data_IF_676090592609
#
_entry.id   IF_676090592609
#
_cell.length_a   1.000
_cell.length_b   1.000
_cell.length_c   1.000
_cell.angle_alpha   90.00
_cell.angle_beta   90.00
_cell.angle_gamma   90.00
#
_symmetry.space_group_name_H-M   'P 1'
#
loop_
_entity.id
_entity.type
_entity.pdbx_description
1 polymer ?
#
# COMPACT_ATOMS: atom_id res chain seq x y z
N UNK A 1 -12.46 -49.32 -4.02
CA UNK A 1 -11.60 -48.43 -3.89
C UNK A 1 -11.66 -47.42 -4.99
N UNK A 2 -11.51 -45.75 -4.45
CA UNK A 2 -12.06 -44.55 -5.10
C UNK A 2 -10.67 -44.23 -5.17
N UNK A 3 -10.49 -43.97 -6.50
CA UNK A 3 -9.12 -43.17 -7.06
C UNK A 3 -9.28 -41.83 -6.53
N UNK A 4 -8.71 -41.71 -5.80
CA UNK A 4 -8.29 -40.06 -5.21
C UNK A 4 -7.92 -39.53 -6.55
N UNK A 5 -8.45 -38.55 -7.43
CA UNK A 5 -8.20 -37.37 -8.26
C UNK A 5 -6.60 -37.05 -8.09
N UNK A 6 -5.81 -37.57 -9.24
CA UNK A 6 -4.57 -37.16 -8.83
C UNK A 6 -4.37 -35.98 -9.20
N UNK A 7 -4.36 -34.49 -8.03
CA UNK A 7 -4.01 -33.73 -8.36
C UNK A 7 -2.41 -33.77 -8.92
N UNK A 8 -2.22 -32.86 -9.98
CA UNK A 8 -1.02 -32.74 -10.50
C UNK A 8 0.03 -31.93 -9.48
N UNK A 9 0.84 -32.90 -9.64
CA UNK A 9 1.84 -32.45 -8.66
C UNK A 9 2.56 -31.00 -8.77
N UNK A 10 2.01 -29.99 -8.34
CA UNK A 10 2.81 -28.83 -8.59
C UNK A 10 4.29 -28.35 -7.84
N UNK A 11 4.66 -27.63 -8.15
CA UNK A 11 6.26 -27.79 -7.63
C UNK A 11 6.55 -27.44 -6.39
N UNK A 12 7.17 -27.49 -5.41
CA UNK A 12 7.55 -27.07 -4.33
C UNK A 12 7.03 -25.59 -3.51
N UNK A 13 7.33 -24.96 -4.92
CA UNK A 13 7.34 -23.09 -4.61
C UNK A 13 5.60 -23.27 -4.37
N UNK A 14 5.27 -23.79 -5.70
CA UNK A 14 3.40 -24.01 -5.71
C UNK A 14 2.76 -24.30 -4.33
N UNK A 15 3.51 -25.43 -3.94
CA UNK A 15 2.41 -25.96 -2.34
C UNK A 15 2.75 -25.17 -1.23
N UNK A 16 4.11 -24.49 -1.47
CA UNK A 16 4.64 -23.32 -0.12
C UNK A 16 3.93 -22.42 -0.13
N UNK A 17 3.35 -21.70 -1.37
CA UNK A 17 2.48 -20.35 -1.99
C UNK A 17 1.19 -20.12 -1.24
N UNK A 18 0.14 -21.68 -1.38
CA UNK A 18 -0.72 -21.73 -1.11
C UNK A 18 -1.01 -22.75 0.40
N UNK A 19 0.02 -22.84 1.03
CA UNK A 19 0.73 -23.33 2.67
C UNK A 19 0.55 -21.48 2.86
N UNK A 20 1.61 -21.08 2.67
CA UNK A 20 1.63 -19.60 3.51
C UNK A 20 0.34 -18.64 3.32
N UNK A 21 -0.27 -18.94 2.12
CA UNK A 21 -1.69 -18.45 1.77
C UNK A 21 -2.59 -18.22 2.76
N UNK A 22 -3.06 -19.80 2.94
CA UNK A 22 -4.18 -19.97 3.96
C UNK A 22 -3.47 -19.96 5.38
N UNK A 23 -2.52 -20.36 5.51
CA UNK A 23 -1.86 -19.46 6.79
C UNK A 23 -2.49 -17.89 7.07
N UNK A 24 -1.86 -17.30 6.17
CA UNK A 24 -2.28 -15.78 6.35
C UNK A 24 -3.82 -15.50 6.28
N UNK A 25 -4.34 -16.63 5.79
CA UNK A 25 -6.03 -16.05 5.47
C UNK A 25 -6.69 -16.51 7.29
N UNK A 26 -6.31 -17.64 7.67
CA UNK A 26 -6.78 -18.18 8.87
C UNK A 26 -6.21 -17.21 10.18
N UNK A 27 -4.92 -16.60 9.86
CA UNK A 27 -4.12 -15.67 11.31
C UNK A 27 -4.97 -14.37 10.91
N UNK A 28 -5.55 -13.98 10.29
CA UNK A 28 -6.00 -12.41 10.51
C UNK A 28 -6.72 -12.27 12.11
N UNK A 29 -6.54 -13.26 12.89
CA UNK A 29 -7.78 -12.66 14.11
C UNK A 29 -6.48 -14.20 14.85
N UNK A 30 -5.34 -13.81 15.32
CA UNK A 30 -5.00 -15.31 16.10
C UNK A 30 -5.54 -15.01 17.49
N UNK A 31 -5.41 -16.34 18.28
CA UNK A 31 -6.15 -16.41 19.84
C UNK A 31 -4.72 -15.42 20.46
N UNK A 32 -3.77 -15.85 20.26
CA UNK A 32 -2.31 -15.18 21.09
C UNK A 32 -1.71 -14.42 19.84
N UNK A 33 -2.46 -13.50 19.19
CA UNK A 33 -1.91 -12.16 18.46
C UNK A 33 -0.52 -12.45 17.61
N UNK A 34 -0.34 -13.64 17.47
CA UNK A 34 1.13 -14.24 16.45
C UNK A 34 0.32 -14.38 14.96
N UNK A 35 0.82 -13.54 13.77
CA UNK A 35 0.40 -13.25 12.58
C UNK A 35 1.40 -14.29 11.39
N UNK A 36 0.91 -15.12 10.63
CA UNK A 36 1.63 -15.86 9.88
C UNK A 36 1.77 -14.94 8.74
N UNK A 37 0.68 -13.82 8.94
CA UNK A 37 0.97 -12.26 7.33
C UNK A 37 2.22 -11.94 7.40
N UNK A 38 3.28 -11.72 8.03
CA UNK A 38 4.59 -11.25 7.38
C UNK A 38 5.80 -12.76 6.78
N UNK A 39 5.56 -13.58 7.20
CA UNK A 39 5.96 -15.14 6.86
C UNK A 39 5.31 -15.21 5.33
N UNK A 40 4.01 -14.92 4.76
CA UNK A 40 3.74 -14.89 3.79
C UNK A 40 3.88 -13.87 2.83
N UNK A 41 4.07 -12.99 3.72
CA UNK A 41 4.83 -10.94 2.94
C UNK A 41 6.13 -11.73 1.97
N UNK A 42 6.31 -11.85 2.97
CA UNK A 42 8.44 -12.38 2.42
C UNK A 42 8.43 -13.43 1.93
N UNK A 43 7.88 -14.38 1.56
CA UNK A 43 7.49 -15.64 1.07
C UNK A 43 6.87 -15.13 -0.50
N UNK A 44 6.34 -14.34 -1.25
CA UNK A 44 5.28 -13.68 -1.68
C UNK A 44 6.78 -12.66 -2.35
N UNK A 45 6.92 -12.04 -2.11
CA UNK A 45 7.96 -10.74 -2.12
C UNK A 45 8.99 -11.68 -2.82
N UNK A 46 9.59 -12.64 -2.54
CA UNK A 46 10.63 -13.77 -2.52
C UNK A 46 10.86 -14.35 -3.80
N UNK A 47 9.02 -14.97 -3.99
CA UNK A 47 9.18 -15.67 -5.23
C UNK A 47 8.93 -14.90 -6.45
N UNK A 48 8.46 -13.22 -6.57
CA UNK A 48 8.34 -12.28 -7.20
C UNK A 48 9.64 -11.63 -7.07
N UNK A 49 10.36 -12.00 -6.97
CA UNK A 49 11.75 -11.41 -7.30
C UNK A 49 12.05 -9.82 -6.83
N UNK A 50 11.50 -9.85 -5.64
CA UNK A 50 11.68 -8.26 -5.37
C UNK A 50 13.11 -8.06 -4.39
N UNK A 51 13.99 -8.83 -4.27
CA UNK A 51 15.08 -9.46 -4.01
C UNK A 51 15.49 -10.12 -5.19
N UNK A 52 17.09 -9.69 -5.29
CA UNK A 52 17.57 -10.35 -6.69
C UNK A 52 18.77 -11.77 -6.29
N UNK A 53 19.08 -12.33 -7.15
CA UNK A 53 19.61 -13.80 -7.13
C UNK A 53 21.22 -13.23 -7.40
N UNK A 54 21.29 -12.05 -7.63
CA UNK A 54 23.11 -11.46 -7.69
C UNK A 54 23.29 -10.92 -6.25
N UNK A 55 22.18 -10.68 -5.53
CA UNK A 55 22.63 -10.11 -3.48
C UNK A 55 22.68 -8.88 -3.63
N UNK A 56 22.35 -8.08 -4.91
CA UNK A 56 22.27 -6.62 -4.41
C UNK A 56 21.01 -6.30 -3.55
N UNK A 57 19.92 -7.20 -3.87
CA UNK A 57 18.70 -6.88 -3.16
C UNK A 57 18.25 -7.65 -2.38
N UNK A 58 18.03 -7.44 -1.05
CA UNK A 58 17.77 -7.87 0.22
C UNK A 58 16.34 -8.44 0.63
N UNK A 59 16.11 -9.46 1.01
CA UNK A 59 14.61 -9.41 1.95
C UNK A 59 14.96 -9.51 3.08
N UNK A 60 14.49 -8.16 3.92
CA UNK A 60 14.84 -8.33 5.41
C UNK A 60 13.07 -8.50 6.53
N UNK A 61 13.33 -9.04 7.75
CA UNK A 61 11.83 -8.74 8.58
C UNK A 61 12.67 -8.24 10.14
N UNK A 62 12.24 -7.10 10.28
CA UNK A 62 12.16 -6.99 11.64
C UNK A 62 13.47 -5.62 11.66
N UNK A 63 13.28 -5.11 10.72
CA UNK A 63 14.34 -4.49 10.93
C UNK A 63 14.31 -3.36 11.34
N UNK A 64 15.17 -2.61 12.33
CA UNK A 64 14.34 -1.71 13.44
C UNK A 64 15.35 -0.51 12.73
N UNK A 65 14.91 0.80 12.51
CA UNK A 65 15.28 2.06 11.68
C UNK A 65 15.14 3.28 13.07
N UNK A 66 16.12 3.29 13.85
CA UNK A 66 15.96 4.42 14.68
C UNK A 66 15.64 5.74 13.61
N UNK A 67 15.32 7.15 14.50
CA UNK A 67 15.10 7.97 13.81
C UNK A 67 15.17 9.37 14.84
N UNK A 68 15.42 10.18 14.66
CA UNK A 68 15.00 11.74 15.87
C UNK A 68 13.83 12.09 15.51
N UNK A 69 13.28 12.61 16.75
CA UNK A 69 12.12 13.61 16.96
C UNK A 69 12.55 14.57 17.87
N UNK A 70 12.37 15.40 18.32
CA UNK A 70 12.22 16.95 19.52
C UNK A 70 12.83 15.75 20.52
N UNK A 71 11.96 14.93 21.26
CA UNK A 71 12.32 14.28 22.16
C UNK A 71 13.16 13.12 22.37
N UNK A 72 13.81 12.88 21.41
CA UNK A 72 14.91 12.18 21.18
C UNK A 72 14.73 10.74 20.35
N UNK A 73 15.58 9.56 20.39
CA UNK A 73 15.68 9.12 19.47
C UNK A 73 14.26 7.89 19.57
N UNK A 74 13.52 7.96 18.18
CA UNK A 74 12.91 7.27 18.43
C UNK A 74 12.84 5.71 17.52
N UNK A 75 12.29 3.93 17.83
CA UNK A 75 12.92 3.43 16.82
C UNK A 75 11.67 2.89 16.30
N UNK A 76 11.19 2.76 14.77
CA UNK A 76 10.68 2.41 13.89
C UNK A 76 11.17 1.25 13.31
N UNK A 77 10.14 -0.07 12.98
CA UNK A 77 10.45 -1.16 12.70
C UNK A 77 9.24 -1.71 11.69
N UNK A 78 9.95 -2.12 10.64
CA UNK A 78 9.55 -2.62 9.20
C UNK A 78 9.48 -3.83 9.80
N UNK A 79 8.13 -4.37 9.17
CA UNK A 79 8.05 -6.12 9.41
C UNK A 79 8.85 -7.04 8.30
N UNK A 80 8.55 -6.12 7.57
CA UNK A 80 9.36 -6.69 6.40
C UNK A 80 10.20 -5.40 5.36
N UNK A 81 11.46 -5.53 4.42
CA UNK A 81 12.16 -4.34 4.14
C UNK A 81 12.74 -5.04 2.96
N UNK A 82 12.88 -4.30 1.49
CA UNK A 82 14.03 -4.73 0.62
C UNK A 82 14.89 -3.71 1.05
N UNK A 83 16.16 -4.12 1.22
CA UNK A 83 17.82 -3.12 1.46
C UNK A 83 18.41 -3.50 -0.10
N UNK A 84 18.39 -2.80 -0.78
CA UNK A 84 19.38 -2.28 -1.61
C UNK A 84 21.07 -2.19 -1.32
N UNK A 85 21.89 -3.17 -1.85
CA UNK A 85 23.18 -2.96 -1.59
C UNK A 85 24.25 -2.31 -2.81
N UNK A 86 24.57 -0.97 -2.93
CA UNK A 86 25.28 -0.49 -3.45
C UNK A 86 26.60 -1.36 -3.58
N UNK A 87 27.49 -1.02 -2.51
CA UNK A 87 28.83 -1.76 -2.06
C UNK A 87 28.37 -2.37 -0.40
N UNK A 88 29.56 -3.37 -0.39
CA UNK A 88 29.64 -4.03 1.10
C UNK A 88 29.63 -3.01 2.23
N UNK A 89 30.05 -1.98 1.90
CA UNK A 89 29.47 -0.91 3.42
C UNK A 89 28.00 0.09 3.09
N UNK A 90 27.48 0.30 1.44
CA UNK A 90 26.82 0.64 1.89
C UNK A 90 25.45 0.49 1.08
N UNK A 91 24.39 0.76 1.84
CA UNK A 91 22.75 -0.07 1.66
C UNK A 91 21.94 0.85 1.63
N UNK A 92 20.73 1.13 1.45
CA UNK A 92 19.51 1.37 1.37
C UNK A 92 18.37 0.66 1.61
N UNK A 93 17.55 1.46 1.97
CA UNK A 93 16.43 0.65 2.66
C UNK A 93 15.34 1.67 1.50
N UNK A 94 14.64 0.63 0.31
CA UNK A 94 13.76 0.29 -1.38
C UNK A 94 12.47 0.26 -1.16
N UNK A 95 12.61 -0.34 -0.09
CA UNK A 95 10.82 -1.35 -0.01
C UNK A 95 10.38 -1.22 1.73
N UNK A 96 9.16 -0.74 1.94
CA UNK A 96 8.55 -1.11 3.07
C UNK A 96 7.41 -2.06 3.28
N UNK A 97 7.41 -2.68 4.10
CA UNK A 97 6.38 -3.64 4.57
C UNK A 97 5.69 -3.42 5.65
N UNK A 98 4.36 -3.47 6.31
CA UNK A 98 3.90 -3.29 7.42
C UNK A 98 2.56 -4.09 7.45
N UNK A 99 2.69 -5.44 8.61
CA UNK A 99 1.58 -5.78 8.65
C UNK A 99 0.27 -4.77 9.29
N UNK A 100 -0.91 -4.70 9.05
CA UNK A 100 -1.93 -3.77 9.54
C UNK A 100 -2.92 -5.05 10.96
N UNK A 101 -1.97 -4.91 11.55
CA UNK A 101 -2.95 -5.34 13.35
C UNK A 101 -4.00 -5.13 13.35
N UNK A 102 -5.28 -5.34 12.69
CA UNK A 102 -6.42 -4.41 13.16
C UNK A 102 -7.10 -4.10 14.83
N UNK A 103 -6.47 -5.27 15.84
CA UNK A 103 -6.32 -4.81 17.21
C UNK A 103 -5.47 -3.96 18.07
N UNK A 104 -4.54 -3.39 17.51
CA UNK A 104 -3.89 -2.48 18.12
C UNK A 104 -4.30 -0.90 17.92
N UNK A 105 -5.70 -0.72 17.13
CA UNK A 105 -5.92 0.49 17.50
C UNK A 105 -5.43 1.96 16.54
N UNK A 106 -4.22 1.18 16.17
CA UNK A 106 -3.17 2.16 15.74
C UNK A 106 -3.30 2.43 14.08
N UNK A 107 -3.60 3.66 13.53
CA UNK A 107 -3.61 3.89 11.89
C UNK A 107 -2.87 2.90 11.60
N UNK A 108 -2.31 1.91 10.58
CA UNK A 108 -1.37 1.50 9.58
C UNK A 108 -0.66 2.13 8.71
N UNK A 109 -1.65 3.71 8.08
CA UNK A 109 -0.96 3.84 7.27
C UNK A 109 -0.07 5.21 8.34
N UNK A 110 -0.20 5.43 9.18
CA UNK A 110 0.65 6.39 10.17
C UNK A 110 1.70 5.87 10.82
N UNK A 111 2.06 4.61 11.27
CA UNK A 111 2.97 3.34 11.20
C UNK A 111 3.78 3.51 9.77
N UNK A 112 3.51 3.14 8.47
CA UNK A 112 3.71 3.12 7.29
C UNK A 112 4.71 4.25 7.15
N UNK A 113 3.97 5.52 7.41
CA UNK A 113 4.80 6.96 7.46
C UNK A 113 6.07 7.37 8.10
N UNK A 114 5.89 6.96 9.36
CA UNK A 114 6.92 6.84 10.32
C UNK A 114 7.90 5.26 10.07
N UNK A 115 7.97 4.80 9.72
CA UNK A 115 8.75 4.10 8.98
C UNK A 115 9.77 4.57 7.55
N UNK A 116 8.85 5.30 6.98
CA UNK A 116 9.41 5.77 5.45
C UNK A 116 10.50 6.94 6.05
N UNK A 117 9.73 7.88 7.02
CA UNK A 117 10.79 9.13 7.86
C UNK A 117 12.41 8.28 7.95
N UNK A 118 11.86 6.86 8.74
CA UNK A 118 13.01 6.54 9.60
C UNK A 118 13.63 6.00 8.45
N UNK A 119 13.51 5.50 7.32
CA UNK A 119 13.82 4.71 6.84
C UNK A 119 14.84 6.19 5.35
N UNK A 120 13.70 7.06 5.25
CA UNK A 120 14.79 8.28 5.32
C UNK A 120 16.11 8.65 5.79
N UNK A 121 15.88 9.32 6.76
CA UNK A 121 17.17 9.58 7.92
C UNK A 121 18.69 8.64 8.15
N UNK A 122 17.61 7.34 8.08
CA UNK A 122 18.63 6.16 8.09
C UNK A 122 19.49 6.27 6.83
N UNK A 123 18.52 5.92 5.77
CA UNK A 123 19.61 6.00 4.56
C UNK A 123 20.75 7.64 4.09
N UNK A 124 20.23 8.44 4.48
CA UNK A 124 21.26 10.11 4.84
C UNK A 124 21.96 9.74 5.45
N UNK A 125 22.05 9.50 6.89
CA UNK A 125 23.31 9.48 7.37
C UNK A 125 24.05 7.73 7.40
N UNK A 126 23.67 6.86 6.43
CA UNK A 126 24.33 5.71 6.02
C UNK A 126 25.03 6.33 4.53
N UNK A 127 24.63 7.63 3.93
CA UNK A 127 25.30 8.16 3.01
C UNK A 127 26.25 9.11 3.45
N UNK A 128 26.01 9.91 4.29
CA UNK A 128 27.09 11.12 5.00
C UNK A 128 27.87 9.98 5.86
N UNK A 129 28.07 8.66 6.08
CA UNK A 129 29.07 7.91 6.78
C UNK A 129 30.17 8.08 5.36
N UNK A 130 29.41 7.25 4.06
CA UNK A 130 30.37 7.28 2.78
C UNK A 130 30.66 8.29 2.22
N UNK A 131 30.27 9.55 3.01
CA UNK A 131 31.37 10.95 1.92
C UNK A 131 29.87 10.90 1.02
N UNK A 132 29.35 10.76 0.92
CA UNK A 132 28.24 10.68 -0.24
C UNK A 132 27.25 11.57 0.10
N UNK A 133 26.52 12.62 -0.80
CA UNK A 133 25.56 13.61 -0.53
C UNK A 133 24.19 13.10 -0.18
N UNK A 134 23.81 13.61 0.67
CA UNK A 134 22.42 13.42 1.19
C UNK A 134 21.54 13.44 0.64
N UNK A 135 20.31 12.62 0.73
CA UNK A 135 19.37 12.98 -0.70
C UNK A 135 18.48 14.26 0.01
N UNK A 136 17.92 14.79 -1.09
CA UNK A 136 17.04 16.07 -0.22
C UNK A 136 15.34 15.21 -0.59
N UNK A 137 15.24 14.47 -1.19
CA UNK A 137 14.06 13.82 -1.51
C UNK A 137 14.14 12.12 -1.99
N UNK A 138 13.31 11.78 -1.40
CA UNK A 138 13.45 9.97 -2.01
C UNK A 138 11.83 9.32 -1.75
N UNK A 139 11.61 8.79 -2.77
CA UNK A 139 10.11 7.52 -2.75
C UNK A 139 10.13 6.56 -2.50
N UNK A 140 9.17 6.25 -1.39
CA UNK A 140 9.34 4.61 -1.17
C UNK A 140 8.16 3.91 -1.77
N UNK A 141 8.60 3.17 -1.96
CA UNK A 141 7.26 2.27 -2.23
C UNK A 141 7.46 1.34 -1.32
N UNK A 142 5.76 1.52 -0.85
CA UNK A 142 5.53 0.86 0.75
C UNK A 142 4.05 -0.06 0.45
N UNK A 143 3.84 -1.23 0.97
CA UNK A 143 3.36 -1.81 1.54
C UNK A 143 2.22 -2.21 3.07
N UNK A 144 1.24 -1.93 3.14
CA UNK A 144 0.53 -2.69 3.81
C UNK A 144 -0.42 -4.26 3.93
N UNK A 145 -0.44 -4.82 4.57
CA UNK A 145 -1.08 -6.22 4.58
C UNK A 145 -2.07 -6.34 5.68
N UNK A 146 -3.16 -6.71 5.37
CA UNK A 146 -4.19 -7.43 6.31
C UNK A 146 -4.55 -8.85 5.69
N UNK A 147 -3.94 -9.82 6.70
CA UNK A 147 -4.19 -10.96 6.36
C UNK A 147 -3.47 -10.88 4.80
N UNK A 148 -4.40 -11.64 3.87
CA UNK A 148 -4.07 -11.76 2.39
C UNK A 148 -4.32 -10.49 1.62
N UNK A 149 -5.40 -9.67 1.76
CA UNK A 149 -5.45 -8.15 1.39
C UNK A 149 -4.31 -7.10 1.62
N UNK A 150 -3.86 -6.29 0.19
CA UNK A 150 -2.68 -5.55 0.22
C UNK A 150 -3.48 -4.28 -0.31
N UNK A 151 -2.59 -3.64 0.85
CA UNK A 151 -2.51 -2.42 -0.13
C UNK A 151 -0.97 -1.28 -0.88
N UNK A 152 -1.29 -0.62 -1.48
CA UNK A 152 -0.01 -0.02 -2.06
C UNK A 152 0.36 1.27 -2.42
N UNK A 153 1.26 1.41 -1.49
CA UNK A 153 1.86 3.23 -1.26
C UNK A 153 2.83 3.66 -1.70
N UNK A 154 2.79 5.14 -2.48
CA UNK A 154 4.07 5.57 -2.69
C UNK A 154 3.96 6.78 -1.81
N UNK A 155 5.35 6.94 -1.30
CA UNK A 155 5.42 7.49 0.02
C UNK A 155 6.57 8.48 -0.63
N UNK A 156 6.00 9.89 -0.87
CA UNK A 156 7.32 10.86 -1.27
C UNK A 156 8.21 11.73 0.53
N UNK A 157 8.88 11.35 1.04
CA UNK A 157 10.09 11.68 1.46
C UNK A 157 10.49 12.71 1.79
N UNK A 158 10.56 14.08 2.16
CA UNK A 158 11.64 15.54 1.66
C UNK A 158 12.14 15.28 2.97
N UNK A 159 13.84 16.35 2.63
CA UNK A 159 14.69 16.63 3.79
C UNK A 159 13.75 17.49 5.06
N UNK A 160 13.10 19.02 4.18
CA UNK A 160 11.86 19.56 5.11
C UNK A 160 11.23 18.65 6.00
N UNK A 161 10.21 17.57 5.24
CA UNK A 161 9.42 17.09 6.42
C UNK A 161 9.91 16.00 7.30
N UNK A 162 11.62 15.51 7.18
CA UNK A 162 12.28 14.43 7.91
C UNK A 162 12.77 15.54 9.21
N UNK A 163 13.28 16.87 8.39
CA UNK A 163 13.81 17.93 9.84
C UNK A 163 12.90 18.33 10.56
N UNK A 164 11.16 18.77 9.83
CA UNK A 164 10.27 19.33 10.45
C UNK A 164 9.96 18.08 11.61
N UNK A 165 10.30 16.74 11.43
CA UNK A 165 9.45 15.64 12.74
C UNK A 165 11.03 15.89 13.46
N UNK A 166 12.19 15.99 13.00
CA UNK A 166 12.91 15.98 14.02
C UNK A 166 12.75 17.13 15.22
N UNK A 167 12.62 18.13 14.65
CA UNK A 167 12.67 19.47 15.36
C UNK A 167 11.06 20.05 15.94
N UNK A 168 9.84 18.94 15.83
CA UNK A 168 8.42 19.16 16.15
C UNK A 168 8.09 20.40 15.81
N UNK A 169 8.73 20.91 14.67
CA UNK A 169 8.49 21.92 13.68
C UNK A 169 7.06 21.32 13.10
N UNK A 170 6.22 21.87 12.87
CA UNK A 170 4.81 21.88 12.10
C UNK A 170 5.36 21.51 10.29
N UNK A 171 4.81 20.44 10.21
CA UNK A 171 5.50 19.90 8.90
C UNK A 171 5.01 20.38 7.46
N UNK A 172 6.15 20.60 6.35
CA UNK A 172 5.68 20.81 5.21
C UNK A 172 4.60 19.43 4.78
N UNK A 173 3.53 19.86 4.21
CA UNK A 173 2.79 18.96 3.95
C UNK A 173 3.19 17.80 2.92
N UNK A 174 3.20 16.68 3.31
CA UNK A 174 3.49 15.71 2.61
C UNK A 174 2.53 14.73 1.47
N UNK A 175 2.67 14.78 0.08
CA UNK A 175 1.77 13.71 -0.34
C UNK A 175 2.28 11.90 -0.28
N UNK A 176 0.90 11.43 0.22
CA UNK A 176 0.94 9.68 -0.03
C UNK A 176 -0.04 9.77 -0.80
N UNK A 177 0.38 8.52 -1.76
CA UNK A 177 -0.60 7.94 -2.97
C UNK A 177 -1.47 6.71 -2.27
N UNK A 178 -2.08 5.88 -1.81
CA UNK A 178 -2.34 4.71 -1.70
C UNK A 178 -3.11 3.82 -3.11
N UNK A 179 -2.81 2.81 -3.38
CA UNK A 179 -3.96 1.68 -4.35
C UNK A 179 -4.31 0.55 -3.76
N UNK A 180 -5.73 0.85 -3.31
CA UNK A 180 -6.14 -0.56 -3.21
C UNK A 180 -7.20 -0.90 -4.04
N UNK A 181 -6.70 -2.32 -4.68
CA UNK A 181 -7.45 -3.39 -5.11
C UNK A 181 -8.80 -2.91 -5.43
N UNK A 182 -8.93 -2.89 -6.67
CA UNK A 182 -10.96 -2.56 -6.36
C UNK A 182 -11.46 -4.04 -6.64
N UNK A 183 -11.32 -5.01 -5.61
CA UNK A 183 -12.14 -6.06 -5.81
C UNK A 183 -13.12 -6.41 -4.84
N UNK A 184 -14.01 -7.19 -5.07
CA UNK A 184 -15.03 -7.60 -4.01
C UNK A 184 -14.85 -8.07 -3.45
N UNK A 185 -15.58 -7.68 -1.86
CA UNK A 185 -14.96 -8.11 -0.58
C UNK A 185 -13.41 -8.34 -0.23
N UNK A 186 -12.69 -7.56 -0.80
CA UNK A 186 -11.11 -7.78 -1.09
C UNK A 186 -10.41 -7.69 0.79
N UNK A 187 -10.93 -6.89 1.15
CA UNK A 187 -10.89 -7.04 3.33
C UNK A 187 -10.86 -8.08 3.58
N UNK A 188 -11.90 -9.16 3.15
CA UNK A 188 -12.69 -10.52 4.13
C UNK A 188 -12.12 -11.37 3.72
N UNK A 189 -11.26 -11.14 1.66
CA UNK A 189 -11.34 -12.74 1.04
C UNK A 189 -9.63 -12.46 0.70
N UNK A 190 -9.57 -11.18 0.26
CA UNK A 190 -7.70 -10.76 0.31
C UNK A 190 -7.28 -11.89 -1.23
N UNK A 191 -6.64 -12.33 -1.08
CA UNK A 191 -5.86 -13.28 -2.43
C UNK A 191 -6.60 -14.72 -2.27
N UNK A 192 -7.36 -14.90 -1.34
CA UNK A 192 -8.29 -16.49 -1.03
C UNK A 192 -9.08 -16.88 -2.91
N UNK A 193 -9.43 -15.91 -3.18
CA UNK A 193 -10.21 -17.00 -4.60
C UNK A 193 -9.34 -16.24 -5.94
N UNK A 194 -9.71 -16.81 -6.79
CA UNK A 194 -8.60 -16.92 -7.80
C UNK A 194 -8.17 -15.72 -8.63
N UNK A 195 -9.41 -15.37 -9.04
CA UNK A 195 -9.77 -13.41 -9.85
C UNK A 195 -8.37 -12.69 -8.97
N UNK A 196 -8.99 -12.83 -7.36
CA UNK A 196 -8.35 -12.03 -6.62
C UNK A 196 -7.09 -12.12 -6.62
N UNK A 197 -6.14 -12.98 -6.44
CA UNK A 197 -5.17 -13.30 -6.50
C UNK A 197 -4.51 -13.17 -7.52
N UNK A 198 -5.11 -13.15 -8.84
CA UNK A 198 -4.59 -12.98 -10.07
C UNK A 198 -4.23 -11.33 -10.48
N UNK A 199 -5.28 -10.42 -9.85
CA UNK A 199 -5.32 -9.23 -9.74
C UNK A 199 -4.12 -9.11 -8.93
N UNK A 200 -3.94 -9.46 -8.04
CA UNK A 200 -3.08 -8.54 -7.28
C UNK A 200 -1.95 -9.15 -7.22
N UNK A 201 -1.48 -10.13 -7.79
CA UNK A 201 -0.05 -11.26 -8.37
C UNK A 201 0.24 -9.47 -9.05
N UNK A 202 -0.59 -9.33 -10.20
CA UNK A 202 -0.07 -8.47 -11.07
C UNK A 202 0.23 -6.86 -10.69
N UNK A 203 -0.79 -6.43 -9.57
CA UNK A 203 -0.73 -5.24 -9.09
C UNK A 203 0.79 -5.43 -8.31
N UNK A 204 1.34 -6.32 -7.68
CA UNK A 204 2.77 -6.72 -7.42
C UNK A 204 3.78 -6.83 -8.27
N UNK A 205 3.53 -7.43 -9.57
CA UNK A 205 4.43 -6.95 -10.48
C UNK A 205 4.38 -5.69 -11.20
N UNK A 206 3.56 -4.79 -11.48
CA UNK A 206 3.40 -3.39 -11.98
C UNK A 206 3.81 -2.40 -10.99
N UNK A 207 3.83 -2.58 -9.22
CA UNK A 207 4.76 -2.31 -8.09
C UNK A 207 6.20 -2.25 -8.28
N UNK A 208 7.31 -3.40 -8.66
CA UNK A 208 8.42 -3.34 -8.70
C UNK A 208 8.98 -2.26 -9.18
N UNK A 209 7.91 -1.59 -10.60
CA UNK A 209 8.69 -0.63 -11.00
C UNK A 209 8.91 0.54 -10.34
N UNK A 210 8.23 0.80 -8.98
CA UNK A 210 9.18 1.81 -8.47
C UNK A 210 9.89 1.61 -7.31
N UNK A 211 10.42 0.03 -7.31
CA UNK A 211 11.57 0.12 -6.23
C UNK A 211 13.23 0.23 -7.32
N UNK A 212 13.12 0.13 -8.70
CA UNK A 212 13.99 0.47 -9.32
C UNK A 212 14.73 1.78 -9.17
N UNK A 213 15.79 2.35 -8.61
CA UNK A 213 15.93 3.78 -8.53
C UNK A 213 16.99 3.47 -9.87
N UNK A 214 16.45 4.24 -11.33
CA UNK A 214 16.50 5.22 -12.80
C UNK A 214 17.86 4.07 -12.49
N UNK A 215 17.89 2.94 -14.14
CA UNK A 215 18.43 2.87 -15.03
C UNK A 215 18.03 2.18 -16.20
N UNK A 216 16.47 2.26 -16.37
CA UNK A 216 15.86 1.92 -17.61
C UNK A 216 14.88 2.76 -18.35
N UNK A 217 15.09 3.36 -19.59
CA UNK A 217 14.03 4.12 -20.24
C UNK A 217 12.24 3.13 -20.37
N UNK A 218 11.79 2.74 -19.04
CA UNK A 218 10.64 2.55 -18.93
C UNK A 218 9.79 3.49 -18.32
N UNK A 219 10.08 5.06 -18.89
CA UNK A 219 9.00 6.22 -18.39
C UNK A 219 7.72 5.81 -18.63
N UNK A 220 7.48 5.17 -19.77
CA UNK A 220 5.79 5.68 -20.41
C UNK A 220 4.92 5.06 -19.77
N UNK A 221 5.22 3.17 -19.31
CA UNK A 221 4.44 2.81 -18.66
C UNK A 221 3.70 3.22 -17.17
N UNK A 222 4.94 3.60 -16.21
CA UNK A 222 4.51 4.28 -15.15
C UNK A 222 4.14 5.47 -14.90
N UNK A 223 3.95 6.42 -15.45
CA UNK A 223 2.96 7.85 -15.97
C UNK A 223 1.25 7.49 -16.08
N UNK A 224 1.16 6.48 -16.89
CA UNK A 224 -0.31 6.14 -17.87
C UNK A 224 -0.69 5.63 -16.42
N UNK A 225 0.11 4.54 -15.40
CA UNK A 225 -0.46 3.85 -14.38
C UNK A 225 -1.12 4.96 -13.12
N UNK A 226 -0.04 6.18 -13.06
CA UNK A 226 -0.56 6.85 -11.99
C UNK A 226 -1.34 8.48 -12.51
N UNK A 227 -1.73 8.34 -13.68
CA UNK A 227 -2.45 9.33 -14.63
C UNK A 227 -3.97 8.89 -14.24
N UNK A 228 -3.98 7.84 -13.84
CA UNK A 228 -5.43 6.97 -14.03
C UNK A 228 -6.09 7.11 -15.33
N UNK A 229 -5.48 6.92 -16.16
CA UNK A 229 -5.47 6.36 -17.45
C UNK A 229 -5.20 4.51 -17.77
N UNK A 230 -5.72 3.71 -18.65
CA UNK A 230 -5.34 2.70 -18.40
C UNK A 230 -4.78 2.68 -20.17
N UNK A 231 -3.41 1.72 -19.91
CA UNK A 231 -2.31 2.03 -20.66
C UNK A 231 -3.10 1.19 -21.86
N UNK A 232 -2.53 2.19 -23.25
CA UNK A 232 -3.26 1.83 -24.90
C UNK A 232 -2.91 0.38 -25.53
N UNK A 233 -2.90 -0.62 -24.97
CA UNK A 233 -2.97 -1.65 -25.82
C UNK A 233 -3.80 -2.78 -25.15
N UNK A 234 -5.65 -2.45 -25.09
CA UNK A 234 -6.30 -3.33 -25.24
C UNK A 234 -7.06 -3.32 -26.29
N UNK A 235 -6.45 -3.69 -27.68
CA UNK A 235 -6.79 -4.42 -28.71
C UNK A 235 -7.32 -5.60 -28.59
N UNK A 236 -8.83 -5.83 -27.98
CA UNK A 236 -10.11 -5.90 -28.25
C UNK A 236 -10.60 -6.23 -26.92
N UNK A 237 -12.16 -5.27 -26.98
CA UNK A 237 -13.04 -5.53 -26.46
C UNK A 237 -13.65 -3.78 -26.14
N UNK A 238 -14.45 -3.34 -27.27
CA UNK A 238 -15.10 -2.16 -27.16
C UNK A 238 -16.28 -2.39 -27.54
N UNK A 239 -17.85 -1.62 -27.14
CA UNK A 239 -18.98 -1.65 -27.37
C UNK A 239 -20.06 -2.30 -26.16
N UNK A 240 -20.41 -2.29 -25.31
CA UNK A 240 -21.89 -1.61 -25.32
C UNK A 240 -21.84 -0.68 -23.48
N UNK A 241 -21.73 0.30 -23.29
CA UNK A 241 -22.16 1.41 -23.19
C UNK A 241 -21.89 2.26 -22.72
N UNK A 242 -21.67 3.64 -23.12
CA UNK A 242 -21.18 5.23 -22.18
C UNK A 242 -21.70 6.15 -23.40
N UNK A 243 -23.72 6.52 -23.46
CA UNK A 243 -24.30 7.11 -23.92
C UNK A 243 -25.26 7.09 -22.56
N UNK A 244 -25.30 6.40 -21.70
CA UNK A 244 -26.19 7.08 -20.40
C UNK A 244 -25.64 7.58 -19.24
N UNK A 245 -24.44 7.90 -18.92
CA UNK A 245 -24.25 8.72 -17.62
C UNK A 245 -23.92 10.09 -18.11
N UNK A 246 -23.26 10.51 -19.39
CA UNK A 246 -23.54 11.81 -19.80
C UNK A 246 -24.50 12.87 -20.23
N UNK A 247 -25.72 12.24 -19.73
CA UNK A 247 -27.08 13.35 -20.02
C UNK A 247 -27.89 13.60 -18.60
N UNK A 248 -27.24 13.12 -17.56
CA UNK A 248 -27.61 13.54 -15.84
C UNK A 248 -26.58 14.96 -15.90
N UNK A 249 -25.81 15.39 -15.84
CA UNK A 249 -24.75 16.75 -15.75
C UNK A 249 -24.89 17.92 -16.31
N UNK A 250 -25.90 18.11 -17.17
CA UNK A 250 -26.26 19.67 -17.90
C UNK A 250 -27.32 20.35 -17.84
N UNK A 251 -27.85 20.37 -16.33
CA UNK A 251 -28.54 21.16 -16.19
C UNK A 251 -28.02 22.06 -14.75
N UNK A 252 -27.30 22.32 -13.91
CA UNK A 252 -27.28 23.19 -12.54
C UNK A 252 -25.86 23.35 -12.76
N UNK A 253 -25.41 24.86 -13.80
CA UNK A 253 -24.54 25.94 -13.70
C UNK A 253 -24.60 26.81 -12.50
N UNK A 254 -23.94 26.48 -11.58
CA UNK A 254 -23.30 27.90 -10.75
C UNK A 254 -21.59 28.06 -10.31
N UNK A 255 -20.45 28.43 -10.35
CA UNK A 255 -19.08 28.45 -9.97
C UNK A 255 -19.34 29.35 -8.74
N UNK A 256 -17.99 28.91 -8.06
CA UNK A 256 -17.92 28.89 -6.44
C UNK A 256 -17.08 30.44 -5.89
N UNK A 257 -17.34 30.83 -4.75
CA UNK A 257 -16.25 31.53 -3.93
C UNK A 257 -16.52 31.56 -2.50
N UNK A 258 -15.44 31.11 -1.65
CA UNK A 258 -14.59 31.64 -0.55
C UNK A 258 -15.31 30.94 1.05
N UNK A 259 -16.82 30.53 0.90
CA UNK A 259 -16.98 29.49 2.00
C UNK A 259 -16.31 28.23 2.54
N UNK A 260 -15.27 27.60 1.31
CA UNK A 260 -15.26 26.05 1.78
C UNK A 260 -13.97 25.93 2.73
N UNK A 261 -13.53 26.67 3.33
CA UNK A 261 -12.61 26.84 4.56
C UNK A 261 -13.23 26.67 5.84
N UNK A 262 -14.75 27.17 5.97
CA UNK A 262 -14.86 27.71 7.18
C UNK A 262 -15.92 26.03 7.69
N UNK A 263 -16.16 25.42 6.62
CA UNK A 263 -17.39 24.47 6.87
C UNK A 263 -16.64 22.87 6.82
N UNK A 264 -15.78 22.70 6.46
CA UNK A 264 -15.08 21.58 6.78
C UNK A 264 -14.65 21.29 8.11
N UNK A 265 -14.31 22.44 9.06
CA UNK A 265 -14.01 21.73 10.06
C UNK A 265 -15.15 22.03 11.59
N UNK A 266 -16.59 22.14 11.41
CA UNK A 266 -17.68 21.79 11.82
C UNK A 266 -18.62 20.33 11.97
N UNK A 267 -18.88 19.94 10.42
CA UNK A 267 -20.21 18.91 10.48
C UNK A 267 -19.53 17.13 10.12
N UNK A 268 -18.04 17.17 9.87
CA UNK A 268 -17.68 15.70 9.75
C UNK A 268 -17.77 14.81 11.30
N UNK A 269 -17.65 15.19 12.19
CA UNK A 269 -18.42 14.37 13.24
C UNK A 269 -19.58 14.14 13.61
N UNK A 270 -20.90 15.02 13.08
CA UNK A 270 -21.71 14.87 13.32
C UNK A 270 -22.87 14.16 12.62
N UNK A 271 -22.29 13.89 11.29
CA UNK A 271 -22.76 12.99 10.15
C UNK A 271 -22.68 11.79 10.19
N UNK A 272 -21.79 11.08 11.14
CA UNK A 272 -21.80 9.74 10.94
C UNK A 272 -22.77 9.14 12.26
N UNK A 273 -23.38 9.49 12.97
CA UNK A 273 -23.92 9.18 13.91
C UNK A 273 -25.77 9.13 13.34
N UNK A 274 -26.23 9.92 12.60
CA UNK A 274 -27.56 10.21 12.32
C UNK A 274 -28.10 9.23 11.37
N UNK A 275 -26.98 8.66 10.41
CA UNK A 275 -27.58 7.79 9.37
C UNK A 275 -28.02 6.37 10.06
N UNK A 276 -28.41 5.70 11.11
CA UNK A 276 -28.81 4.59 11.41
C UNK A 276 -30.50 4.59 12.12
N UNK A 277 -31.19 5.84 12.01
CA UNK A 277 -32.43 5.80 12.48
C UNK A 277 -33.55 6.32 11.30
N UNK A 278 -33.95 6.32 10.48
CA UNK A 278 -34.62 7.06 9.38
C UNK A 278 -34.96 6.23 8.27
N UNK A 279 -34.94 4.40 8.30
CA UNK A 279 -35.83 4.08 7.39
C UNK A 279 -37.08 3.09 8.38
N UNK A 280 -38.09 3.88 8.24
CA UNK A 280 -39.28 3.51 8.71
C UNK A 280 -40.31 4.46 8.51
N UNK A 281 -41.48 4.51 7.74
CA UNK A 281 -43.22 4.72 7.64
C UNK A 281 -43.70 5.44 6.20
N UNK A 282 -44.78 4.82 5.93
CA UNK A 282 -45.85 4.66 4.93
C UNK A 282 -46.25 5.77 4.21
N UNK A 283 -46.80 5.08 2.67
CA UNK A 283 -47.48 5.83 1.43
C UNK A 283 -49.01 6.60 1.68
N UNK A 284 -49.01 7.40 1.04
CA UNK A 284 -50.38 8.03 1.45
C UNK A 284 -51.28 7.59 0.11
N UNK A 285 -52.55 6.99 0.31
CA UNK A 285 -53.81 6.56 -0.54
C UNK A 285 -54.07 7.62 -0.88
N UNK A 286 -54.43 8.18 -2.25
CA UNK A 286 -55.43 8.67 -2.83
C UNK A 286 -56.33 8.73 -3.07
N UNK A 287 -57.91 8.76 -2.97
CA UNK A 287 -59.10 8.93 -2.78
C UNK A 287 -59.63 9.26 -4.48
N UNK A 288 -60.32 8.99 -5.26
CA UNK A 288 -60.91 9.15 -6.46
C UNK A 288 -62.36 8.15 -6.35
#
# INVERSE_FOLDING_TARGET
>A
MYDAPAYPVGTKTTRQFFAYLEDAMDSRFPPDGETTVIDFAVFLLGMLDYDDGDGRRLLHTRKEMPFYMEDGRVDVKADATVIERKTSRFYQYILLVHENKFTSGVDPEAQLIAQAIGAFQRNNRIRKRAKISELKSQIFPAITMFGTAVTFYKITITEELAMAVESDIFPAETIVHAFVPPLPRYISQGMGPLGNRRFVLRCFEAFKQFMAGWLLPYHAVAQEFLAGRPPTKWVDFYHTSYVQIASSFAKTGVRPTQELDVWIQSEVPRRCQSSRKSRERPWPVTTS
#
